data_IF_285603623833
#
_entry.id   IF_285603623833
#
_cell.length_a   1.000
_cell.length_b   1.000
_cell.length_c   1.000
_cell.angle_alpha   90.00
_cell.angle_beta   90.00
_cell.angle_gamma   90.00
#
_symmetry.space_group_name_H-M   'P 1'
#
loop_
_entity.id
_entity.type
_entity.pdbx_description
1 polymer ?
#
# COMPACT_ATOMS: atom_id res chain seq x y z
N UNK A 1 6.08 -13.16 10.61
CA UNK A 1 4.52 -14.30 10.33
C UNK A 1 3.52 -13.25 11.35
N UNK A 2 2.41 -13.11 11.02
CA UNK A 2 1.66 -12.56 11.72
C UNK A 2 1.14 -13.69 12.86
N UNK A 3 0.90 -12.98 13.95
CA UNK A 3 0.30 -13.52 15.28
C UNK A 3 -0.92 -14.29 14.97
N UNK A 4 -1.56 -15.30 15.36
CA UNK A 4 -2.51 -16.27 15.02
C UNK A 4 -3.14 -16.26 13.51
N UNK A 5 -2.29 -15.60 12.89
CA UNK A 5 -2.77 -15.78 11.11
C UNK A 5 -3.58 -14.40 10.64
N UNK A 6 -3.50 -13.36 12.07
CA UNK A 6 -4.65 -12.79 11.45
C UNK A 6 -3.71 -11.13 11.61
N UNK A 7 -3.79 -10.43 10.31
CA UNK A 7 -2.81 -9.04 10.40
C UNK A 7 -4.64 -7.67 10.17
N UNK A 8 -3.58 -6.72 10.77
CA UNK A 8 -4.64 -5.71 11.06
C UNK A 8 -4.35 -4.52 9.99
N UNK A 9 -4.88 -4.56 9.28
CA UNK A 9 -4.88 -3.90 7.74
C UNK A 9 -5.29 -2.56 8.14
N UNK A 10 -5.46 -1.57 9.16
CA UNK A 10 -6.42 -0.23 9.05
C UNK A 10 -5.45 0.39 9.03
N UNK A 11 -4.37 0.94 9.05
CA UNK A 11 -2.84 1.70 9.01
C UNK A 11 -2.38 1.08 7.32
N UNK A 12 -2.27 2.39 6.85
CA UNK A 12 -1.01 2.36 5.63
C UNK A 12 0.63 1.84 6.35
N UNK A 13 1.41 1.09 5.65
CA UNK A 13 2.22 0.33 5.53
C UNK A 13 3.31 1.94 5.54
N UNK A 14 4.74 1.49 5.82
CA UNK A 14 5.91 2.29 5.55
C UNK A 14 6.34 2.69 3.97
N UNK A 15 6.88 3.68 3.31
CA UNK A 15 7.20 4.02 2.61
C UNK A 15 8.33 3.37 2.48
N UNK A 16 9.12 2.78 1.10
CA UNK A 16 10.61 2.27 1.07
C UNK A 16 11.65 3.78 1.04
N UNK A 17 12.79 3.47 1.70
CA UNK A 17 13.42 3.82 1.61
C UNK A 17 14.10 5.19 0.82
N UNK A 18 13.95 5.69 0.49
CA UNK A 18 14.14 7.02 -1.03
C UNK A 18 14.14 8.39 -0.11
N UNK A 19 15.22 8.62 -1.31
CA UNK A 19 15.60 10.27 -0.89
C UNK A 19 14.80 11.61 -1.13
N UNK A 20 14.89 12.00 0.04
CA UNK A 20 14.12 13.20 -0.10
C UNK A 20 14.42 14.46 -1.65
N UNK A 21 13.28 14.36 -1.85
CA UNK A 21 13.01 15.00 -3.45
C UNK A 21 12.37 16.82 -2.92
N UNK A 22 11.95 16.51 -2.23
CA UNK A 22 11.38 18.24 -1.64
C UNK A 22 9.86 17.87 -1.23
N UNK A 23 9.40 16.44 -1.35
CA UNK A 23 8.45 15.77 -1.43
C UNK A 23 7.67 15.36 -0.17
N UNK A 24 6.70 15.75 0.47
CA UNK A 24 6.12 14.96 1.61
C UNK A 24 6.15 13.33 1.26
N UNK A 25 6.85 12.54 2.23
CA UNK A 25 7.26 11.48 2.28
C UNK A 25 6.40 10.82 3.94
N UNK A 26 5.70 9.54 3.67
CA UNK A 26 5.24 9.19 4.75
C UNK A 26 6.11 8.31 5.63
N UNK A 27 6.22 7.66 7.05
CA UNK A 27 7.28 7.24 7.90
C UNK A 27 7.90 5.87 6.62
N UNK A 28 8.92 5.76 6.39
CA UNK A 28 10.02 4.94 5.74
C UNK A 28 10.71 4.06 6.75
N UNK A 29 10.40 2.60 6.00
CA UNK A 29 11.61 1.51 6.82
C UNK A 29 11.66 0.39 5.75
N UNK A 30 12.55 -0.28 5.74
CA UNK A 30 12.87 -1.23 4.45
C UNK A 30 11.69 -2.78 5.06
N UNK A 31 11.45 -3.05 5.83
CA UNK A 31 10.13 -3.53 5.70
C UNK A 31 8.70 -2.74 5.26
N UNK A 32 9.16 -1.83 4.12
CA UNK A 32 8.14 -1.58 3.20
C UNK A 32 7.17 -2.03 1.84
N UNK A 33 7.49 -3.53 1.77
CA UNK A 33 7.11 -4.39 1.03
C UNK A 33 5.49 -4.39 1.45
N UNK A 34 4.50 -3.72 1.04
CA UNK A 34 3.28 -3.63 1.29
C UNK A 34 2.65 -3.43 0.15
N UNK A 35 1.46 -3.44 0.48
CA UNK A 35 0.00 -2.80 -0.46
C UNK A 35 -1.18 -2.73 0.24
N UNK A 36 -2.34 -1.85 -0.68
CA UNK A 36 -3.12 -1.65 -0.48
C UNK A 36 -4.41 -2.13 -0.73
N UNK A 37 -5.38 -2.79 -0.57
CA UNK A 37 -6.96 -3.22 -1.06
C UNK A 37 -7.81 -2.40 -0.75
N UNK A 38 -8.69 -1.72 -2.12
CA UNK A 38 -9.93 -0.84 -1.71
C UNK A 38 -10.61 -2.32 -2.58
N UNK A 39 -11.78 -2.46 -1.78
CA UNK A 39 -13.19 -2.77 -2.92
C UNK A 39 -14.77 -2.64 -2.00
N UNK A 40 -15.77 -2.37 -2.61
CA UNK A 40 -16.75 -2.76 -2.00
C UNK A 40 -17.25 -3.42 -1.29
N UNK A 41 -18.32 -3.40 -0.21
CA UNK A 41 -18.77 -4.64 0.55
C UNK A 41 -18.79 -5.53 -0.03
N UNK A 42 -18.12 -6.82 0.23
CA UNK A 42 -18.45 -7.97 -1.25
C UNK A 42 -19.55 -8.98 -0.24
N UNK A 43 -20.23 -9.45 -0.59
CA UNK A 43 -21.27 -10.92 0.11
C UNK A 43 -20.64 -12.13 -0.31
N UNK A 44 -20.89 -12.99 0.46
CA UNK A 44 -20.22 -14.41 0.18
C UNK A 44 -20.67 -14.90 -1.51
N UNK A 45 -22.03 -14.71 -1.85
CA UNK A 45 -22.04 -15.03 -3.18
C UNK A 45 -22.09 -14.14 -4.41
N UNK A 46 -20.98 -13.22 -4.07
CA UNK A 46 -20.83 -12.18 -5.58
C UNK A 46 -19.84 -12.79 -6.28
N UNK A 47 -19.95 -12.88 -7.50
CA UNK A 47 -19.09 -13.20 -8.60
C UNK A 47 -17.88 -12.40 -8.60
N UNK A 48 -16.51 -13.00 -9.39
CA UNK A 48 -15.57 -12.66 -9.15
C UNK A 48 -15.27 -11.16 -9.60
N UNK A 49 -14.86 -9.92 -8.88
CA UNK A 49 -14.75 -8.76 -9.48
C UNK A 49 -13.56 -8.39 -10.37
N UNK A 50 -13.52 -7.31 -11.01
CA UNK A 50 -12.30 -7.05 -12.10
C UNK A 50 -11.30 -6.93 -10.90
N UNK A 51 -9.68 -6.40 -11.42
CA UNK A 51 -9.60 -5.81 -10.47
C UNK A 51 -8.53 -4.70 -11.04
N UNK A 52 -7.95 -3.91 -10.48
CA UNK A 52 -7.72 -2.87 -10.84
C UNK A 52 -5.69 -2.57 -9.92
N UNK A 53 -4.62 -2.69 -10.93
CA UNK A 53 -3.53 -2.58 -9.83
C UNK A 53 -3.00 -1.30 -10.24
N UNK A 54 -2.88 -0.68 -9.09
CA UNK A 54 -2.09 0.93 -9.52
C UNK A 54 -0.37 0.89 -8.90
N UNK A 55 0.13 1.34 -10.24
CA UNK A 55 1.42 0.91 -9.91
C UNK A 55 1.67 2.49 -9.86
N UNK A 56 2.65 3.04 -8.92
CA UNK A 56 2.94 4.59 -8.43
C UNK A 56 4.08 5.06 -9.34
N UNK A 57 4.29 6.67 -9.51
CA UNK A 57 5.25 6.85 -10.05
C UNK A 57 6.41 7.20 -9.45
N UNK A 58 7.11 8.03 -10.04
CA UNK A 58 8.55 8.25 -8.78
C UNK A 58 9.58 8.09 -10.00
N UNK A 59 9.75 7.31 -10.79
CA UNK A 59 10.97 7.15 -11.26
C UNK A 59 11.70 6.10 -11.16
N UNK A 60 11.69 5.33 -10.45
CA UNK A 60 12.08 4.45 -10.12
C UNK A 60 12.57 4.88 -8.60
N UNK A 61 13.20 5.94 -8.24
CA UNK A 61 13.55 6.24 -7.41
C UNK A 61 12.66 7.19 -5.81
N UNK A 62 11.50 7.43 -6.60
CA UNK A 62 10.29 7.84 -5.38
C UNK A 62 9.64 7.31 -5.52
N UNK A 63 7.86 7.92 -4.26
CA UNK A 63 7.11 7.16 -4.39
C UNK A 63 6.70 6.29 -3.44
N UNK A 64 5.21 5.96 -3.30
CA UNK A 64 4.53 4.64 -2.04
C UNK A 64 3.31 4.75 -2.52
N UNK A 65 2.40 3.97 -2.02
CA UNK A 65 1.06 3.57 -2.27
C UNK A 65 0.31 4.36 -1.11
N UNK A 66 0.96 5.08 -0.35
CA UNK A 66 0.13 5.75 0.72
C UNK A 66 0.43 7.21 1.15
N UNK A 67 1.00 7.72 -0.15
CA UNK A 67 1.51 9.45 -0.03
C UNK A 67 0.41 10.04 -0.95
N UNK A 68 -0.32 10.91 0.11
CA UNK A 68 -1.29 11.77 -0.26
C UNK A 68 -1.20 12.70 -1.85
N UNK A 69 -1.68 12.90 -2.48
CA UNK A 69 -1.24 13.37 -3.80
C UNK A 69 -1.76 14.88 -3.76
#
# INVERSE_FOLDING_TARGET
>A
MFPNGSFSATSFGPCCPQRDAGLYIPMQDEQCLNLNIFTPKVTVNQSLLPVLVWIHGGGLQSGCSSQSI
#
